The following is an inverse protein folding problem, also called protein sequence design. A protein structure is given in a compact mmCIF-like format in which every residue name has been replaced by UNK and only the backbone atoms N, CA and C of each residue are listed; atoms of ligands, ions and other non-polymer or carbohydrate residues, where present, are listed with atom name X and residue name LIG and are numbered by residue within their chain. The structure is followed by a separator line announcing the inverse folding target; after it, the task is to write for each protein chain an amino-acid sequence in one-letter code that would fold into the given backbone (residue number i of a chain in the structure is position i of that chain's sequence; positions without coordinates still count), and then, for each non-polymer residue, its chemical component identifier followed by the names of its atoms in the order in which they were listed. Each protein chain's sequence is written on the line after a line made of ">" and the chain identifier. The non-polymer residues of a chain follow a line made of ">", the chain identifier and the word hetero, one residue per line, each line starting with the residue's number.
data_IF_804926176488
#
_entry.id   IF_804926176488
#
_cell.length_a   1.000
_cell.length_b   1.000
_cell.length_c   1.000
_cell.angle_alpha   90.00
_cell.angle_beta   90.00
_cell.angle_gamma   90.00
#
_symmetry.space_group_name_H-M   'P 1'
#
loop_
_entity.id
_entity.type
_entity.pdbx_description
1 polymer ?
#
# COMPACT_ATOMS: atom_id res chain seq x y z
N UNK A 1 -21.73 -28.16 -0.37
CA UNK A 1 -22.16 -27.01 -1.17
C UNK A 1 -21.83 -26.25 -0.52
N UNK A 2 -21.00 -25.11 -0.97
CA UNK A 2 -20.04 -24.04 -0.10
C UNK A 2 -21.40 -23.07 -0.22
N UNK A 3 -21.08 -22.12 1.08
CA UNK A 3 -21.48 -21.34 1.46
C UNK A 3 -21.24 -20.35 1.12
N UNK A 4 -21.11 -18.76 0.45
CA UNK A 4 -20.51 -17.14 0.28
C UNK A 4 -20.95 -16.48 1.14
N UNK A 5 -19.89 -15.86 2.05
CA UNK A 5 -20.06 -14.88 2.87
C UNK A 5 -20.08 -13.60 2.24
N UNK A 6 -21.17 -12.59 2.39
CA UNK A 6 -21.59 -12.05 1.45
C UNK A 6 -21.30 -10.07 2.16
N UNK A 7 -20.58 -10.28 3.00
CA UNK A 7 -20.19 -8.78 3.53
C UNK A 7 -18.51 -8.52 3.57
N UNK A 8 -18.18 -8.11 3.46
CA UNK A 8 -16.83 -7.45 3.49
C UNK A 8 -15.82 -6.18 4.72
N UNK A 9 -15.48 -6.71 5.05
CA UNK A 9 -15.03 -5.24 6.36
C UNK A 9 -13.92 -5.09 6.49
N UNK A 10 -12.89 -4.90 4.86
CA UNK A 10 -11.46 -4.81 5.34
C UNK A 10 -11.28 -3.57 3.83
N UNK A 11 -11.99 -3.33 2.88
CA UNK A 11 -11.66 -2.12 1.95
C UNK A 11 -12.49 -1.39 1.74
N UNK A 12 -12.30 -0.17 1.12
CA UNK A 12 -12.51 1.14 1.50
C UNK A 12 -13.56 0.68 0.02
N UNK A 13 -15.41 1.27 -0.08
CA UNK A 13 -15.94 0.80 -0.80
C UNK A 13 -15.80 1.00 -2.74
N UNK A 14 -14.74 2.16 -2.77
CA UNK A 14 -14.39 2.26 -3.63
C UNK A 14 -13.34 1.52 -4.23
N UNK A 15 -12.23 0.90 -3.72
CA UNK A 15 -11.27 0.12 -3.85
C UNK A 15 -12.49 -1.58 -4.18
N UNK A 16 -12.78 -1.64 -3.09
CA UNK A 16 -14.08 -3.29 -3.30
C UNK A 16 -14.83 -3.24 -4.66
N UNK A 17 -15.22 -1.87 -5.04
CA UNK A 17 -16.10 -2.36 -6.62
C UNK A 17 -15.24 -2.98 -7.68
N UNK A 18 -14.58 -2.73 -8.14
CA UNK A 18 -14.08 -3.92 -9.33
C UNK A 18 -13.90 -4.99 -8.68
N UNK A 19 -13.56 -5.19 -8.01
CA UNK A 19 -13.01 -6.99 -7.63
C UNK A 19 -14.78 -7.90 -7.37
N UNK A 20 -15.12 -6.99 -6.59
CA UNK A 20 -16.60 -7.33 -6.46
C UNK A 20 -18.09 -8.10 -7.59
N UNK A 21 -18.05 -6.53 -8.77
CA UNK A 21 -18.29 -7.02 -10.43
C UNK A 21 -17.46 -7.91 -10.55
N UNK A 22 -16.30 -7.80 -10.77
CA UNK A 22 -16.08 -8.72 -11.70
C UNK A 22 -15.49 -10.15 -11.37
N UNK A 23 -15.54 -10.65 -10.22
CA UNK A 23 -15.08 -11.66 -9.63
C UNK A 23 -16.25 -12.28 -8.50
N UNK A 24 -17.22 -11.65 -8.08
CA UNK A 24 -18.51 -11.91 -7.09
C UNK A 24 -20.38 -11.29 -8.19
N UNK A 25 -20.36 -10.82 -9.33
CA UNK A 25 -21.16 -10.34 -9.87
C UNK A 25 -22.13 -9.80 -8.57
N UNK A 26 -21.27 -8.82 -8.26
CA UNK A 26 -21.76 -7.54 -7.36
C UNK A 26 -22.61 -8.55 -6.05
N UNK A 27 -22.35 -9.42 -5.80
CA UNK A 27 -22.76 -10.10 -4.49
C UNK A 27 -22.31 -9.93 -2.97
N UNK A 28 -21.01 -8.97 -3.02
CA UNK A 28 -20.59 -8.83 -1.68
C UNK A 28 -20.61 -6.91 -1.57
N UNK A 29 -21.27 -7.04 -0.12
CA UNK A 29 -21.59 -5.92 0.39
C UNK A 29 -20.51 -5.27 1.20
N UNK A 30 -20.29 -3.88 1.49
CA UNK A 30 -19.59 -3.45 2.17
C UNK A 30 -20.14 -3.13 4.15
N UNK A 31 -19.54 -3.82 4.60
CA UNK A 31 -19.87 -3.55 6.17
C UNK A 31 -19.67 -2.54 6.68
N UNK A 32 -20.39 -1.94 7.97
CA UNK A 32 -20.60 -0.80 8.35
C UNK A 32 -18.89 0.11 8.60
N UNK A 33 -18.19 -0.68 9.12
CA UNK A 33 -17.17 -0.32 9.32
C UNK A 33 -15.91 0.34 8.35
N UNK A 34 -16.10 0.09 7.21
CA UNK A 34 -15.32 0.10 5.71
C UNK A 34 -15.94 1.44 5.50
N UNK A 35 -17.47 1.71 5.80
CA UNK A 35 -18.24 2.69 5.02
C UNK A 35 -17.65 3.95 6.05
N UNK A 36 -17.33 4.18 7.08
CA UNK A 36 -17.40 5.37 8.29
C UNK A 36 -16.13 5.78 7.52
N UNK A 37 -16.33 7.16 7.80
CA UNK A 37 -15.02 8.15 7.36
C UNK A 37 -14.04 8.16 8.42
N UNK A 38 -14.14 7.86 9.16
CA UNK A 38 -12.87 6.86 10.25
C UNK A 38 -11.95 5.76 9.94
N UNK A 39 -12.30 5.19 8.82
CA UNK A 39 -11.73 4.37 8.42
C UNK A 39 -10.44 4.62 7.65
N UNK A 40 -10.74 5.80 6.82
CA UNK A 40 -9.58 6.33 6.23
C UNK A 40 -8.32 6.75 6.89
N UNK A 41 -7.37 5.90 6.71
CA UNK A 41 -6.16 6.10 6.81
C UNK A 41 -5.47 7.84 6.68
N UNK A 42 -4.90 8.42 7.92
CA UNK A 42 -4.32 9.41 7.55
C UNK A 42 -3.44 9.52 6.45
N UNK A 43 -2.64 8.52 6.09
CA UNK A 43 -1.54 8.43 5.01
C UNK A 43 -2.67 8.58 3.38
N UNK A 44 -3.93 8.14 3.16
CA UNK A 44 -4.81 8.18 2.48
C UNK A 44 -5.43 10.10 2.12
N UNK A 45 -5.18 10.13 3.23
CA UNK A 45 -6.20 11.92 3.38
C UNK A 45 -4.66 12.72 3.04
N UNK A 46 -3.34 12.81 3.38
CA UNK A 46 -2.22 12.92 2.98
C UNK A 46 -1.76 12.65 1.29
N UNK A 47 -1.26 11.55 1.31
CA UNK A 47 -0.38 11.25 0.34
C UNK A 47 -1.11 11.30 -1.34
N UNK A 48 -2.39 10.40 -0.59
CA UNK A 48 -3.47 10.54 -1.99
C UNK A 48 -4.47 11.40 -1.93
N UNK A 49 -4.15 12.82 -0.95
CA UNK A 49 -5.20 13.69 -1.32
C UNK A 49 -6.63 13.53 -1.03
N UNK A 50 -7.48 12.51 -0.27
CA UNK A 50 -8.32 11.94 0.24
C UNK A 50 -8.99 11.10 -0.46
N UNK A 51 -7.92 10.33 -1.75
CA UNK A 51 -8.69 9.88 -2.84
C UNK A 51 -8.16 8.15 -2.09
N UNK A 52 -8.79 6.24 -2.26
CA UNK A 52 -8.51 5.78 -1.76
C UNK A 52 -7.87 4.89 -2.62
N UNK A 53 -6.94 5.31 -3.55
CA UNK A 53 -6.15 4.43 -4.68
C UNK A 53 -5.36 5.33 -5.15
N UNK A 54 -4.71 5.47 -6.39
CA UNK A 54 -3.93 5.56 -7.44
C UNK A 54 -3.47 4.74 -8.56
N UNK A 55 -3.43 5.34 -9.55
CA UNK A 55 -2.17 4.58 -10.53
C UNK A 55 -0.66 5.91 -11.00
N UNK A 56 -0.07 5.09 -10.62
CA UNK A 56 1.65 5.70 -11.30
C UNK A 56 1.65 5.25 -12.14
N UNK A 57 2.44 6.24 -13.42
CA UNK A 57 2.97 5.78 -14.11
C UNK A 57 4.38 6.16 -13.92
N UNK A 58 5.22 4.88 -14.34
CA UNK A 58 6.84 5.38 -14.34
C UNK A 58 7.21 4.64 -15.66
N UNK A 59 8.03 5.56 -16.18
CA UNK A 59 8.78 5.46 -17.48
C UNK A 59 9.67 4.50 -17.62
N UNK A 60 9.88 3.57 -17.10
CA UNK A 60 10.36 2.50 -16.68
C UNK A 60 10.70 1.40 -17.48
N UNK A 61 11.63 0.68 -17.63
CA UNK A 61 11.72 -0.63 -18.15
C UNK A 61 11.77 -1.80 -17.71
N UNK A 62 11.81 -3.07 -18.03
CA UNK A 62 11.82 -4.38 -17.17
C UNK A 62 13.12 -4.71 -17.79
N UNK A 63 13.83 -5.41 -16.68
CA UNK A 63 15.15 -5.63 -16.95
C UNK A 63 15.34 -7.09 -16.38
N UNK A 64 16.33 -8.75 -17.33
CA UNK A 64 16.53 -9.85 -16.14
C UNK A 64 17.69 -9.72 -15.31
N UNK A 65 17.34 -10.36 -14.22
CA UNK A 65 18.01 -10.47 -12.74
C UNK A 65 19.19 -11.57 -13.09
N UNK A 66 20.16 -10.87 -13.50
CA UNK A 66 21.74 -11.87 -13.31
C UNK A 66 21.58 -13.60 -13.03
N UNK A 67 21.89 -14.71 -13.53
CA UNK A 67 21.57 -16.06 -12.91
C UNK A 67 20.21 -16.11 -12.22
N UNK A 68 19.64 -15.26 -12.89
CA UNK A 68 17.80 -15.49 -12.09
C UNK A 68 16.96 -15.29 -13.34
N UNK A 69 15.91 -16.28 -12.72
CA UNK A 69 14.73 -16.45 -14.11
C UNK A 69 13.57 -15.26 -13.75
N UNK A 70 13.99 -14.35 -12.25
CA UNK A 70 13.14 -12.96 -12.14
C UNK A 70 13.51 -11.81 -13.33
N UNK A 71 12.73 -10.66 -12.84
CA UNK A 71 12.98 -9.91 -13.50
C UNK A 71 12.64 -8.80 -12.23
N UNK A 72 13.28 -7.48 -13.18
CA UNK A 72 13.29 -5.93 -12.03
C UNK A 72 13.19 -4.41 -12.47
N UNK A 73 12.37 -3.88 -12.49
CA UNK A 73 12.19 -2.39 -13.08
C UNK A 73 12.83 -1.75 -11.67
N UNK A 74 13.99 -0.76 -12.22
CA UNK A 74 14.69 0.18 -11.08
C UNK A 74 13.82 1.28 -11.05
N UNK A 75 13.01 1.99 -12.48
CA UNK A 75 12.30 3.29 -11.82
C UNK A 75 11.33 2.95 -11.04
N UNK A 76 10.46 1.91 -11.13
CA UNK A 76 9.20 1.51 -10.47
C UNK A 76 10.17 1.09 -9.35
N UNK A 77 11.21 0.92 -8.85
CA UNK A 77 11.45 0.47 -7.59
C UNK A 77 11.75 1.83 -6.63
N UNK A 78 12.57 2.83 -7.53
CA UNK A 78 12.65 4.31 -7.13
C UNK A 78 11.32 4.79 -6.67
N UNK A 79 10.44 4.49 -7.22
CA UNK A 79 8.84 5.40 -7.29
C UNK A 79 8.31 4.98 -6.21
N UNK A 80 8.21 3.77 -5.78
CA UNK A 80 7.89 2.82 -4.62
C UNK A 80 8.36 3.21 -3.78
N UNK A 81 9.66 3.40 -3.57
CA UNK A 81 10.94 3.75 -2.36
C UNK A 81 9.96 4.99 -1.41
N UNK A 82 10.12 6.22 -3.23
CA UNK A 82 9.75 7.18 -2.67
C UNK A 82 8.17 7.37 -1.66
N UNK A 83 7.53 7.17 -2.68
CA UNK A 83 6.06 6.81 -1.93
C UNK A 83 6.17 6.08 -0.49
N UNK A 84 6.54 5.00 -0.29
CA UNK A 84 7.05 4.52 1.47
C UNK A 84 7.90 5.88 2.27
N UNK A 85 8.69 6.39 1.82
CA UNK A 85 9.44 7.22 2.25
C UNK A 85 8.93 8.97 2.66
N UNK A 86 7.65 9.16 1.49
CA UNK A 86 6.83 10.12 1.82
C UNK A 86 5.49 9.92 2.65
N UNK A 87 5.22 8.52 2.72
CA UNK A 87 4.26 8.02 3.61
C UNK A 87 4.77 7.97 4.84
N UNK A 88 5.88 7.52 4.91
CA UNK A 88 6.28 7.87 6.30
C UNK A 88 6.98 8.88 6.67
N UNK A 89 7.34 10.09 6.17
CA UNK A 89 7.35 11.39 6.93
C UNK A 89 5.98 12.11 7.01
N UNK A 90 5.04 12.17 5.98
CA UNK A 90 3.55 12.32 6.20
C UNK A 90 2.58 11.92 7.77
N UNK A 91 3.12 10.58 8.13
CA UNK A 91 2.92 10.01 8.95
C UNK A 91 3.14 10.84 10.32
N UNK A 92 4.66 11.11 10.40
CA UNK A 92 5.35 11.37 11.32
C UNK A 92 5.21 12.79 11.56
N UNK A 93 5.00 13.47 10.73
CA UNK A 93 4.55 15.24 10.53
C UNK A 93 3.00 14.93 11.58
N UNK A 94 1.93 14.45 10.87
CA UNK A 94 0.66 14.46 11.86
C UNK A 94 1.05 13.78 13.52
N UNK A 95 1.62 12.96 13.28
CA UNK A 95 2.49 12.42 15.15
C UNK A 95 2.67 13.71 15.64
N UNK A 96 3.12 14.75 15.52
CA UNK A 96 4.20 15.53 15.89
C UNK A 96 3.10 16.69 15.98
N UNK A 97 1.90 16.59 15.10
CA UNK A 97 0.89 17.67 15.41
C UNK A 97 -0.46 17.23 16.05
N UNK A 98 -0.56 16.00 16.43
CA UNK A 98 -1.62 14.89 17.62
C UNK A 98 -1.43 15.23 19.06
N UNK A 99 -2.38 15.57 20.16
CA UNK A 99 -2.25 15.06 21.12
C UNK A 99 -2.91 14.02 21.99
N UNK A 100 -3.57 13.05 21.00
CA UNK A 100 -4.36 11.89 21.21
C UNK A 100 -4.11 10.50 21.12
N UNK A 101 -3.81 9.72 21.63
CA UNK A 101 -2.80 8.21 21.95
C UNK A 101 -3.60 7.47 20.87
N UNK A 102 -4.73 7.48 20.23
CA UNK A 102 -5.05 6.81 18.60
C UNK A 102 -4.50 6.98 17.82
N UNK A 103 -3.56 8.25 17.45
CA UNK A 103 -2.54 8.74 16.30
C UNK A 103 -1.72 8.14 16.29
N UNK A 104 -1.37 7.27 17.75
CA UNK A 104 0.02 7.17 17.88
C UNK A 104 0.62 5.31 17.01
N UNK A 105 -0.56 4.66 16.79
CA UNK A 105 -0.41 3.35 15.63
C UNK A 105 0.50 3.70 14.64
N UNK A 106 1.68 3.08 14.91
CA UNK A 106 2.61 2.69 13.37
C UNK A 106 1.99 2.97 11.82
N UNK A 107 2.52 3.40 11.17
CA UNK A 107 1.79 3.33 9.72
C UNK A 107 2.24 1.76 9.06
N UNK A 108 1.40 1.08 8.85
CA UNK A 108 1.46 -0.30 7.84
C UNK A 108 1.59 -0.16 6.42
N UNK A 109 2.26 -0.28 6.50
CA UNK A 109 3.03 -0.10 4.83
C UNK A 109 3.26 -1.78 4.55
N UNK A 110 2.92 -2.34 3.46
CA UNK A 110 3.37 -3.08 2.49
C UNK A 110 3.28 -3.20 0.95
N UNK A 111 4.41 -3.27 0.68
CA UNK A 111 4.85 -3.41 -0.81
C UNK A 111 4.33 -5.16 -0.98
N UNK A 112 3.97 -5.32 -2.37
CA UNK A 112 3.80 -6.38 -3.30
C UNK A 112 4.32 -6.47 -4.54
N UNK A 113 4.82 -7.54 -4.95
CA UNK A 113 5.42 -7.21 -6.01
C UNK A 113 5.32 -9.19 -6.60
N UNK A 114 5.08 -9.38 -8.32
CA UNK A 114 5.48 -10.83 -8.36
C UNK A 114 6.93 -11.32 -8.55
N UNK A 115 7.24 -10.13 -8.91
CA UNK A 115 8.79 -10.78 -9.10
C UNK A 115 9.98 -10.74 -7.76
N UNK A 116 10.59 -11.88 -7.66
CA UNK A 116 11.80 -12.01 -6.13
C UNK A 116 12.62 -11.27 -6.58
N UNK A 117 13.28 -11.14 -7.77
CA UNK A 117 14.26 -9.76 -8.23
C UNK A 117 13.12 -8.64 -7.69
N UNK A 118 12.51 -8.09 -8.05
CA UNK A 118 11.81 -6.88 -8.12
C UNK A 118 11.69 -6.49 -6.54
N UNK A 119 11.35 -7.77 -5.47
CA UNK A 119 11.28 -7.53 -4.37
C UNK A 119 12.96 -7.30 -3.75
N UNK A 120 13.40 -8.24 -3.94
CA UNK A 120 14.78 -7.91 -3.26
C UNK A 120 15.49 -6.34 -3.65
N UNK A 121 15.09 -5.80 -5.13
CA UNK A 121 15.34 -4.53 -5.32
C UNK A 121 14.74 -3.15 -4.50
N UNK A 122 13.54 -3.42 -4.50
CA UNK A 122 12.74 -2.45 -3.90
C UNK A 122 13.91 -2.48 -1.94
N UNK A 123 13.32 -3.57 -1.22
CA UNK A 123 14.22 -4.01 -0.16
C UNK A 123 15.57 -3.42 -0.05
N UNK A 124 16.31 -3.65 -1.54
CA UNK A 124 17.71 -2.87 -0.99
C UNK A 124 18.13 -1.12 -1.01
N UNK A 125 17.36 -0.95 -1.99
CA UNK A 125 16.50 0.62 -2.10
C UNK A 125 16.00 1.36 -0.93
N UNK A 126 15.05 0.28 -0.30
CA UNK A 126 14.71 1.11 0.91
C UNK A 126 15.62 0.85 2.13
N UNK A 127 16.20 -0.12 2.13
CA UNK A 127 17.46 -0.16 3.43
C UNK A 127 18.28 1.14 3.23
N UNK A 128 18.60 1.08 1.86
CA UNK A 128 19.82 2.33 1.69
C UNK A 128 19.23 3.37 2.07
N UNK A 129 17.60 3.95 2.15
CA UNK A 129 17.35 5.38 2.11
C UNK A 129 17.28 5.42 3.40
N UNK A 130 16.04 3.93 4.24
CA UNK A 130 15.43 4.25 5.55
C UNK A 130 16.34 3.58 6.61
N UNK A 131 17.44 3.16 6.48
CA UNK A 131 17.93 2.16 7.39
C UNK A 131 17.33 1.01 8.00
N UNK A 132 18.18 0.40 8.94
CA UNK A 132 17.61 -0.78 9.09
C UNK A 132 16.20 -0.38 10.41
N UNK A 133 16.13 -0.14 11.15
CA UNK A 133 15.53 0.65 11.94
C UNK A 133 13.91 0.59 11.51
N UNK A 134 13.84 1.68 10.18
CA UNK A 134 12.13 1.99 9.67
C UNK A 134 11.91 0.83 8.72
N UNK A 135 12.95 -0.51 8.66
CA UNK A 135 12.24 -1.41 7.62
C UNK A 135 11.35 -2.28 8.15
N UNK A 136 11.41 -2.19 9.46
CA UNK A 136 10.40 -3.51 10.53
C UNK A 136 8.83 -2.74 10.36
N UNK A 137 8.43 -1.17 9.97
CA UNK A 137 7.50 -0.92 9.00
C UNK A 137 7.06 -1.04 8.00
N UNK A 138 7.48 -2.08 7.09
CA UNK A 138 7.82 -1.59 5.34
C UNK A 138 7.49 -3.54 4.74
N UNK A 139 7.69 -4.04 5.37
CA UNK A 139 8.06 -5.67 5.22
C UNK A 139 6.86 -6.06 5.96
#
# INVERSE_FOLDING_TARGET
>A
RCVMLEEQYRMRPQISRWPKDQFYRGRIQDGENVVSPSYASVLSRSLLKGYPYAFVHADGEEEPVPDSQSRRNVWEARVVAKLVTDALAHHNEAKSSASNEEDEQQPRIRVISFYAGQVKLIQSILLDELGTSAMKNVL
#
